data_IF_521390721586
#
_entry.id   IF_521390721586
#
_cell.length_a   1.000
_cell.length_b   1.000
_cell.length_c   1.000
_cell.angle_alpha   90.00
_cell.angle_beta   90.00
_cell.angle_gamma   90.00
#
_symmetry.space_group_name_H-M   'P 1'
#
loop_
_entity.id
_entity.type
_entity.pdbx_description
1 polymer ?
#
# COMPACT_ATOMS: atom_id res chain seq x y z
N UNK A 1 -6.70 16.67 -4.45
CA UNK A 1 -5.68 15.97 -3.44
C UNK A 1 -6.04 14.84 -3.81
N UNK A 2 -5.41 13.68 -3.17
CA UNK A 2 -5.94 12.08 -3.23
C UNK A 2 -6.52 11.31 -1.94
N UNK A 3 -7.22 10.92 -1.74
CA UNK A 3 -7.38 9.78 -0.48
C UNK A 3 -6.82 8.54 -0.48
N UNK A 4 -6.32 7.79 0.87
CA UNK A 4 -5.53 6.86 0.60
C UNK A 4 -6.02 6.34 1.81
N UNK A 5 -6.83 4.69 1.81
CA UNK A 5 -6.90 4.15 2.53
C UNK A 5 -6.35 2.72 2.83
N UNK A 6 -5.91 2.52 3.96
CA UNK A 6 -5.08 1.27 4.44
C UNK A 6 -5.79 -0.03 5.30
N UNK A 7 -6.73 -0.50 4.36
CA UNK A 7 -7.88 -1.51 5.01
C UNK A 7 -7.77 -3.24 4.55
N UNK A 8 -8.20 -4.05 5.29
CA UNK A 8 -8.31 -5.40 5.45
C UNK A 8 -9.63 -5.91 4.51
N UNK A 9 -10.26 -5.32 4.30
CA UNK A 9 -12.07 -5.09 4.21
C UNK A 9 -12.28 -4.03 3.29
N UNK A 10 -13.39 -4.21 2.47
CA UNK A 10 -14.35 -3.32 1.77
C UNK A 10 -15.44 -3.08 3.14
N UNK A 11 -15.98 -1.77 3.50
CA UNK A 11 -17.03 -2.09 4.49
C UNK A 11 -16.64 -2.43 6.09
N UNK A 12 -18.03 -2.58 6.76
CA UNK A 12 -17.99 -3.05 8.40
C UNK A 12 -18.08 -4.28 8.72
N UNK A 13 -17.77 -5.25 7.61
CA UNK A 13 -18.10 -6.58 7.63
C UNK A 13 -16.40 -7.50 8.38
N UNK A 14 -16.53 -7.77 10.02
CA UNK A 14 -15.88 -7.95 10.03
C UNK A 14 -15.44 -9.65 9.62
N UNK A 15 -15.89 -10.28 9.57
CA UNK A 15 -15.78 -11.81 8.87
C UNK A 15 -15.25 -11.87 7.17
N UNK A 16 -15.33 -11.03 6.88
CA UNK A 16 -14.80 -11.24 5.13
C UNK A 16 -13.64 -10.26 4.75
N UNK A 17 -12.28 -10.56 5.20
CA UNK A 17 -10.95 -10.11 4.86
C UNK A 17 -11.00 -10.23 2.99
N UNK A 18 -10.38 -9.25 2.41
CA UNK A 18 -10.07 -9.65 1.23
C UNK A 18 -9.04 -10.25 1.41
N UNK A 19 -8.60 -11.42 0.30
CA UNK A 19 -7.33 -12.04 0.59
C UNK A 19 -6.36 -11.28 -0.39
N UNK A 20 -5.22 -11.04 -0.07
CA UNK A 20 -4.29 -10.80 -0.75
C UNK A 20 -4.01 -10.90 -2.07
N UNK A 21 -4.50 -12.20 -2.31
CA UNK A 21 -4.72 -12.77 -3.86
C UNK A 21 -5.80 -12.11 -4.65
N UNK A 22 -6.56 -12.15 -3.92
CA UNK A 22 -8.13 -11.18 -4.44
C UNK A 22 -8.20 -9.89 -4.78
N UNK A 23 -7.16 -9.09 -4.14
CA UNK A 23 -6.94 -7.67 -4.25
C UNK A 23 -5.78 -6.93 -3.44
N UNK A 24 -4.85 -6.70 -3.90
CA UNK A 24 -3.78 -5.80 -3.09
C UNK A 24 -4.08 -4.28 -3.10
N UNK A 25 -4.67 -3.75 -3.92
CA UNK A 25 -4.92 -2.32 -4.23
C UNK A 25 -6.33 -1.86 -5.16
N UNK A 26 -6.59 -0.75 -5.25
CA UNK A 26 -7.04 -0.56 -6.57
C UNK A 26 -7.34 1.00 -6.11
N UNK A 27 -7.27 1.91 -7.68
CA UNK A 27 -7.01 3.11 -7.80
C UNK A 27 -8.92 3.53 -8.25
N UNK A 28 -9.62 4.52 -8.11
CA UNK A 28 -10.67 5.36 -8.12
C UNK A 28 -10.51 6.91 -8.64
N UNK A 29 -10.65 7.07 -9.94
CA UNK A 29 -10.67 7.72 -10.41
C UNK A 29 -12.24 8.49 -10.06
N UNK A 30 -12.09 9.80 -9.69
CA UNK A 30 -13.39 10.64 -9.26
C UNK A 30 -12.85 12.27 -9.08
N UNK A 31 -13.55 13.22 -10.01
CA UNK A 31 -12.55 14.64 -9.81
C UNK A 31 -13.06 15.51 -8.65
N UNK A 32 -13.56 14.91 -8.15
CA UNK A 32 -13.99 15.90 -5.94
C UNK A 32 -13.32 14.93 -5.41
N UNK A 33 -13.14 13.32 -5.41
CA UNK A 33 -12.77 12.50 -4.17
C UNK A 33 -11.98 11.34 -5.35
N UNK A 34 -10.16 11.79 -5.37
CA UNK A 34 -9.88 10.28 -6.43
C UNK A 34 -9.18 9.47 -4.92
N UNK A 35 -9.18 8.26 -5.07
CA UNK A 35 -9.16 7.56 -3.87
C UNK A 35 -8.41 5.94 -4.42
N UNK A 36 -7.44 5.57 -3.81
CA UNK A 36 -6.41 4.63 -3.71
C UNK A 36 -6.95 3.92 -2.63
N UNK A 37 -7.20 2.62 -2.61
CA UNK A 37 -7.54 1.53 -1.68
C UNK A 37 -5.73 0.44 -1.60
N UNK A 38 -5.65 0.38 -0.36
CA UNK A 38 -4.47 -0.42 -0.55
C UNK A 38 -4.67 -1.42 0.92
N UNK A 39 -4.56 -3.12 0.73
CA UNK A 39 -4.86 -4.34 1.15
C UNK A 39 -3.85 -4.21 2.25
N UNK A 40 -4.29 -4.35 3.82
CA UNK A 40 -3.47 -3.95 4.94
C UNK A 40 -3.26 -5.37 5.72
N UNK A 41 -2.78 -6.33 4.91
CA UNK A 41 -2.89 -8.03 4.93
C UNK A 41 -1.28 -8.41 4.24
N UNK A 42 -0.87 -7.45 3.26
CA UNK A 42 -0.04 -7.68 2.25
C UNK A 42 1.31 -7.01 3.54
N UNK A 43 2.24 -7.44 2.91
CA UNK A 43 3.42 -6.65 3.70
C UNK A 43 3.52 -5.19 3.04
N UNK A 44 4.01 -4.44 4.30
CA UNK A 44 4.81 -3.04 4.64
C UNK A 44 5.42 -2.52 2.99
N UNK A 45 6.20 -3.53 2.52
CA UNK A 45 7.32 -3.55 1.25
C UNK A 45 6.06 -3.11 -0.07
N UNK A 46 5.33 -4.45 -0.23
CA UNK A 46 4.56 -4.99 -1.07
C UNK A 46 3.39 -3.20 -1.02
N UNK A 47 3.12 -3.03 0.10
CA UNK A 47 1.61 -2.03 0.46
C UNK A 47 2.40 -0.97 0.01
N UNK A 48 3.60 -0.66 -0.08
CA UNK A 48 4.24 0.68 -0.69
C UNK A 48 4.48 0.57 -2.41
N UNK A 49 4.81 -0.59 -2.76
CA UNK A 49 4.90 -0.62 -4.39
C UNK A 49 3.13 -0.37 -4.67
N UNK A 50 2.69 -1.21 -4.60
CA UNK A 50 0.78 -1.06 -4.32
C UNK A 50 0.58 0.44 -4.47
N UNK A 51 1.08 1.50 -3.44
CA UNK A 51 0.37 2.45 -3.45
C UNK A 51 1.07 2.88 -4.78
N UNK A 52 2.37 3.23 -4.95
CA UNK A 52 2.75 4.26 -6.10
C UNK A 52 2.36 3.43 -7.62
N UNK A 53 2.06 2.19 -7.74
CA UNK A 53 1.36 1.38 -9.01
C UNK A 53 0.16 2.15 -9.34
N UNK A 54 -0.74 1.66 -8.40
CA UNK A 54 -2.42 2.86 -8.12
C UNK A 54 -2.50 4.28 -8.22
N UNK A 55 -1.31 5.15 -7.74
CA UNK A 55 -0.99 6.28 -8.04
C UNK A 55 -0.81 6.75 -9.94
N UNK A 56 -0.13 5.83 -9.95
CA UNK A 56 0.20 6.09 -11.51
C UNK A 56 -0.97 5.94 -12.06
N UNK A 57 -2.08 4.89 -11.50
CA UNK A 57 -3.17 4.61 -12.62
C UNK A 57 -3.97 6.10 -12.15
N UNK A 58 -3.97 5.95 -10.64
CA UNK A 58 -4.65 7.79 -11.18
C UNK A 58 -4.26 9.00 -11.69
N UNK A 59 -3.26 8.65 -11.82
CA UNK A 59 -2.99 9.93 -13.07
C UNK A 59 -2.72 9.60 -13.79
N UNK A 60 -3.21 8.49 -14.84
CA UNK A 60 -3.08 8.39 -16.19
C UNK A 60 -5.16 8.47 -15.88
N UNK A 61 -5.94 8.59 -15.18
CA UNK A 61 -7.44 8.71 -15.10
C UNK A 61 -8.16 7.28 -15.54
N UNK A 62 -7.15 6.07 -15.01
CA UNK A 62 -7.70 4.86 -14.67
C UNK A 62 -8.06 4.25 -13.64
N UNK A 63 -9.61 3.93 -13.61
CA UNK A 63 -9.97 3.01 -12.28
C UNK A 63 -10.24 1.62 -12.46
N UNK A 64 -10.35 1.22 -11.29
CA UNK A 64 -10.25 -0.53 -11.00
C UNK A 64 -11.74 -0.69 -12.12
N UNK A 65 -11.21 -1.56 -12.42
CA UNK A 65 -12.54 -2.29 -13.71
C UNK A 65 -13.10 -0.97 -15.01
N UNK A 66 -11.50 -0.38 -15.26
CA UNK A 66 -12.00 0.30 -16.58
C UNK A 66 -11.04 -0.33 -18.00
N UNK A 67 -10.63 -1.48 -16.97
CA UNK A 67 -9.82 -2.73 -18.34
C UNK A 67 -10.92 -3.50 -19.27
N UNK A 68 -10.54 -3.40 -20.27
CA UNK A 68 -11.23 -4.45 -21.54
C UNK A 68 -10.73 -6.29 -21.30
N UNK A 69 -9.79 -6.37 -20.76
CA UNK A 69 -8.83 -7.70 -20.56
C UNK A 69 -8.05 -7.46 -21.96
N UNK A 70 -7.89 -6.45 -22.38
CA UNK A 70 -7.12 -6.19 -23.84
C UNK A 70 -5.68 -5.96 -23.42
N UNK A 71 -4.73 -5.79 -24.45
CA UNK A 71 -3.36 -5.06 -24.71
C UNK A 71 -2.81 -3.74 -24.62
N UNK A 72 -4.16 -3.41 -24.25
CA UNK A 72 -3.68 -1.40 -23.86
C UNK A 72 -3.73 -1.76 -22.82
N UNK A 73 -4.87 -2.37 -21.91
CA UNK A 73 -4.70 -2.52 -20.23
C UNK A 73 -2.93 -3.28 -19.82
N UNK A 74 -2.99 -4.38 -20.48
CA UNK A 74 -1.66 -4.55 -20.38
C UNK A 74 -0.08 -3.81 -20.11
N UNK A 75 -0.63 -2.59 -21.59
CA UNK A 75 0.79 -1.44 -21.41
C UNK A 75 0.68 -0.12 -20.87
N UNK A 76 -0.90 -0.61 -20.09
CA UNK A 76 -0.63 0.77 -18.62
C UNK A 76 -0.58 -0.10 -17.42
N UNK A 77 -0.68 -1.21 -17.36
CA UNK A 77 -0.21 -1.97 -15.95
C UNK A 77 1.03 -2.11 -15.88
N UNK A 78 1.73 -2.16 -17.19
CA UNK A 78 3.78 -2.03 -16.75
C UNK A 78 3.92 -1.06 -16.82
N UNK A 79 3.28 0.47 -17.69
CA UNK A 79 4.19 1.38 -16.95
C UNK A 79 3.60 2.15 -15.76
N UNK A 80 2.37 1.37 -14.98
CA UNK A 80 2.57 1.98 -13.46
C UNK A 80 3.40 1.34 -12.98
N UNK A 81 3.70 -0.01 -13.20
CA UNK A 81 5.14 -1.26 -12.33
C UNK A 81 6.44 -0.18 -13.11
N UNK A 82 6.80 0.33 -13.54
CA UNK A 82 7.81 0.93 -14.02
C UNK A 82 7.67 2.33 -13.47
N UNK A 83 6.51 2.88 -13.05
CA UNK A 83 6.89 4.05 -12.66
C UNK A 83 6.61 3.71 -11.07
N UNK A 84 6.10 2.96 -10.62
CA UNK A 84 6.50 2.28 -9.22
C UNK A 84 7.85 1.84 -8.88
N UNK A 85 8.61 1.15 -9.49
CA UNK A 85 9.73 0.62 -9.58
C UNK A 85 10.83 1.31 -9.87
N UNK A 86 10.75 2.40 -10.73
CA UNK A 86 11.59 3.86 -10.92
C UNK A 86 11.58 4.88 -9.60
N UNK A 87 10.51 5.20 -8.83
CA UNK A 87 10.12 5.95 -8.01
C UNK A 87 10.54 5.57 -6.70
N UNK A 88 10.33 4.13 -6.02
CA UNK A 88 10.97 3.39 -5.61
C UNK A 88 12.48 2.73 -5.34
N UNK A 89 13.37 2.54 -6.37
CA UNK A 89 14.56 2.43 -6.82
C UNK A 89 15.00 2.76 -8.00
N UNK A 90 15.91 3.96 -7.48
CA UNK A 90 16.31 4.95 -7.97
C UNK A 90 17.77 4.39 -8.91
N UNK A 91 17.53 4.57 -10.05
CA UNK A 91 18.45 3.39 -10.73
C UNK A 91 20.35 3.80 -10.63
N UNK A 92 20.37 5.12 -10.54
CA UNK A 92 21.53 5.73 -10.46
C UNK A 92 21.98 5.11 -9.14
N UNK A 93 21.20 5.64 -7.91
CA UNK A 93 21.60 5.24 -6.41
C UNK A 93 21.71 3.33 -6.45
N UNK A 94 20.92 2.35 -7.16
CA UNK A 94 21.46 1.14 -7.32
C UNK A 94 22.49 0.75 -8.01
N UNK A 95 22.49 1.36 -9.39
CA UNK A 95 24.10 1.33 -9.55
C UNK A 95 25.39 1.97 -8.98
N UNK A 96 24.70 2.49 -8.09
CA UNK A 96 26.27 2.84 -6.44
C UNK A 96 26.57 1.77 -6.28
N UNK A 97 24.74 1.18 -5.23
CA UNK A 97 24.76 0.24 -4.28
C UNK A 97 25.22 -0.92 -4.63
N UNK A 98 25.73 -1.45 -5.83
CA UNK A 98 25.46 -2.51 -6.69
C UNK A 98 26.18 -3.62 -5.66
N UNK A 99 27.89 -2.68 -6.01
CA UNK A 99 28.89 -3.30 -5.69
C UNK A 99 29.04 -3.86 -4.05
N UNK A 100 28.79 -2.40 -3.39
CA UNK A 100 28.61 -2.07 -2.06
C UNK A 100 28.08 -2.97 -1.50
N UNK A 101 26.63 -4.02 -1.88
CA UNK A 101 26.05 -5.23 -1.42
C UNK A 101 26.37 -6.63 -2.08
N UNK A 102 27.38 -6.78 -2.58
CA UNK A 102 28.01 -8.16 -3.12
C UNK A 102 26.90 -8.36 -4.04
N UNK A 103 26.02 -7.14 -4.66
CA UNK A 103 25.03 -7.77 -6.27
C UNK A 103 24.02 -9.12 -5.49
N UNK A 104 23.82 -8.45 -3.94
CA UNK A 104 22.36 -9.31 -3.57
C UNK A 104 21.04 -8.65 -3.21
N UNK A 105 20.87 -9.31 -4.18
CA UNK A 105 19.07 -8.77 -4.14
C UNK A 105 18.11 -8.25 -3.19
N UNK A 106 18.52 -9.44 -2.25
CA UNK A 106 17.68 -9.49 -1.17
C UNK A 106 18.28 -8.60 -0.01
N UNK A 107 19.42 -8.47 0.37
CA UNK A 107 20.20 -7.09 1.21
C UNK A 107 19.59 -5.21 0.60
N UNK A 108 19.71 -5.22 -1.03
CA UNK A 108 19.40 -4.19 -1.44
C UNK A 108 17.68 -4.35 -1.13
N UNK A 109 16.99 -5.43 -1.39
CA UNK A 109 15.39 -5.43 -1.15
C UNK A 109 15.22 -4.74 0.25
N UNK A 110 15.74 -4.84 0.97
CA UNK A 110 15.91 -4.24 2.35
C UNK A 110 16.18 -2.75 2.59
N UNK A 111 17.65 -2.33 1.68
CA UNK A 111 17.63 -1.24 1.49
C UNK A 111 16.53 -0.26 0.75
N UNK A 112 16.22 -0.40 -0.29
CA UNK A 112 15.02 -0.04 -0.83
C UNK A 112 13.89 -0.44 -0.75
N UNK A 113 13.60 -1.23 0.72
CA UNK A 113 11.89 -1.40 0.58
C UNK A 113 11.33 -2.02 -0.19
N UNK A 114 11.70 -2.60 -1.01
CA UNK A 114 11.19 -3.38 -2.60
C UNK A 114 11.33 -4.86 -2.17
N UNK A 115 10.57 -5.63 -2.82
CA UNK A 115 10.85 -7.27 -2.66
C UNK A 115 12.54 -7.06 -3.67
N UNK A 116 13.02 -8.37 -3.52
CA UNK A 116 14.02 -8.94 -3.67
C UNK A 116 13.86 -8.90 -5.74
N UNK A 117 12.67 -8.89 -5.54
CA UNK A 117 12.66 -9.56 -7.10
C UNK A 117 12.15 -7.87 -8.16
N UNK A 118 11.78 -7.33 -7.60
CA UNK A 118 11.39 -5.66 -7.79
C UNK A 118 13.18 -5.45 -8.02
N UNK A 119 14.28 -5.42 -7.47
CA UNK A 119 15.78 -5.22 -7.58
C UNK A 119 16.33 -5.91 -8.72
N UNK A 120 15.73 -7.08 -8.61
CA UNK A 120 16.40 -8.04 -9.71
C UNK A 120 15.95 -7.14 -11.40
N UNK A 121 14.58 -6.97 -11.42
CA UNK A 121 14.00 -6.49 -12.37
C UNK A 121 14.47 -4.83 -12.57
N UNK A 122 14.75 -3.88 -11.36
CA UNK A 122 15.69 -3.14 -11.73
C UNK A 122 17.34 -2.89 -12.11
N UNK A 123 17.78 -3.94 -11.72
CA UNK A 123 18.98 -4.51 -12.09
C UNK A 123 19.25 -4.60 -13.50
N UNK A 124 18.36 -5.43 -14.05
CA UNK A 124 18.05 -5.78 -15.29
C UNK A 124 17.68 -4.73 -16.03
N UNK A 125 16.77 -3.77 -16.04
CA UNK A 125 17.06 -2.53 -16.69
C UNK A 125 17.67 -1.36 -16.19
N UNK A 126 18.77 -1.26 -15.87
CA UNK A 126 19.78 -0.45 -15.59
C UNK A 126 21.52 -1.28 -16.18
N UNK A 127 20.82 -2.41 -16.80
CA UNK A 127 22.40 -3.37 -17.27
C UNK A 127 22.91 -4.15 -16.38
N UNK A 128 22.72 -4.35 -14.89
CA UNK A 128 23.59 -4.67 -14.09
C UNK A 128 24.04 -5.99 -13.88
N UNK A 129 22.65 -6.64 -14.66
CA UNK A 129 22.56 -8.81 -15.23
C UNK A 129 22.12 -8.55 -16.23
N UNK A 130 22.06 -9.45 -16.80
CA UNK A 130 21.40 -10.35 -18.34
C UNK A 130 20.28 -10.73 -17.86
N UNK A 131 20.09 -10.63 -18.96
CA UNK A 131 18.44 -11.21 -18.96
C UNK A 131 18.07 -13.10 -18.21
N UNK A 132 19.16 -13.57 -18.77
CA UNK A 132 19.16 -15.19 -18.70
C UNK A 132 19.17 -15.00 -16.91
N UNK A 133 20.25 -14.29 -16.60
CA UNK A 133 20.56 -13.79 -14.85
C UNK A 133 19.48 -13.22 -14.30
N UNK A 134 18.41 -12.95 -14.76
CA UNK A 134 17.40 -12.66 -14.23
C UNK A 134 16.06 -13.59 -13.93
N UNK A 135 15.73 -14.27 -15.26
CA UNK A 135 14.99 -15.10 -15.03
C UNK A 135 15.48 -16.67 -14.39
N UNK A 136 16.96 -16.84 -14.84
CA UNK A 136 16.83 -17.18 -13.40
C UNK A 136 17.21 -17.23 -11.86
N UNK A 137 16.97 -15.55 -11.82
CA UNK A 137 16.54 -15.62 -10.14
C UNK A 137 15.12 -15.85 -10.13
N UNK A 138 14.17 -14.78 -10.90
CA UNK A 138 12.89 -15.47 -10.45
C UNK A 138 12.30 -16.94 -10.98
N UNK A 139 12.95 -17.66 -11.45
CA UNK A 139 12.78 -18.99 -10.73
C UNK A 139 12.95 -19.90 -9.58
N UNK A 140 14.10 -18.99 -9.32
CA UNK A 140 14.68 -19.68 -7.38
C UNK A 140 13.66 -18.90 -6.38
N UNK A 141 13.17 -17.46 -7.12
CA UNK A 141 12.68 -16.53 -6.11
C UNK A 141 11.97 -17.24 -5.83
N UNK A 142 10.40 -17.78 -6.98
CA UNK A 142 9.26 -18.37 -7.17
C UNK A 142 9.10 -19.71 -6.37
N UNK A 143 10.72 -20.30 -6.37
CA UNK A 143 10.54 -22.01 -5.57
C UNK A 143 10.80 -21.36 -4.26
N UNK A 144 10.58 -20.71 -3.49
CA UNK A 144 10.41 -20.70 -2.40
C UNK A 144 9.23 -20.66 -1.46
N UNK A 145 9.04 -21.59 -0.63
CA UNK A 145 7.91 -21.62 0.40
C UNK A 145 7.56 -20.00 0.84
N UNK A 146 6.53 -20.07 0.89
CA UNK A 146 5.98 -18.53 1.42
C UNK A 146 5.68 -18.46 2.78
N UNK A 147 6.73 -17.88 3.94
CA UNK A 147 6.87 -18.63 5.25
C UNK A 147 4.97 -18.29 5.73
N UNK A 148 4.56 -18.89 6.30
CA UNK A 148 3.71 -18.89 7.40
C UNK A 148 3.51 -17.79 8.07
N UNK A 149 2.43 -16.73 7.83
CA UNK A 149 2.73 -15.55 9.07
C UNK A 149 2.14 -16.08 10.22
N UNK A 150 3.43 -16.26 11.51
CA UNK A 150 2.32 -16.65 12.77
C UNK A 150 0.92 -15.94 13.26
N UNK A 151 0.55 -16.28 13.38
CA UNK A 151 -0.89 -15.53 14.19
C UNK A 151 -0.63 -15.17 15.50
N UNK A 152 0.20 -14.28 15.49
CA UNK A 152 0.26 -13.57 17.51
C UNK A 152 -1.09 -13.21 18.14
N UNK A 153 -1.30 -13.62 18.60
CA UNK A 153 -2.97 -13.32 19.67
C UNK A 153 -2.63 -11.91 20.31
N UNK A 154 -3.36 -10.89 20.27
CA UNK A 154 -3.51 -9.61 20.69
C UNK A 154 -3.73 -8.62 20.02
N UNK A 155 -3.90 -7.91 19.23
CA UNK A 155 -3.64 -6.79 19.13
C UNK A 155 -4.30 -5.71 20.09
N UNK A 156 -3.91 -4.40 20.20
CA UNK A 156 -4.48 -3.73 20.75
C UNK A 156 -5.78 -2.56 19.70
N UNK A 157 -6.80 -2.98 20.02
CA UNK A 157 -8.11 -2.69 18.88
C UNK A 157 -8.27 -1.09 18.79
N UNK A 158 -7.90 0.19 19.49
CA UNK A 158 -7.69 1.04 19.24
C UNK A 158 -5.95 1.52 18.26
N UNK A 159 -5.55 1.31 18.60
CA UNK A 159 -4.19 1.21 17.69
C UNK A 159 -4.48 0.20 16.29
N UNK A 160 -4.93 -0.78 16.17
CA UNK A 160 -5.51 -1.47 14.93
C UNK A 160 -6.64 -0.43 14.13
N UNK A 161 -7.66 0.07 14.88
CA UNK A 161 -8.48 1.16 14.38
C UNK A 161 -7.77 2.50 14.07
N UNK A 162 -6.82 2.89 14.63
CA UNK A 162 -5.89 4.39 13.92
C UNK A 162 -5.69 4.21 12.95
N UNK A 163 -4.54 2.95 13.23
CA UNK A 163 -4.16 2.30 11.45
C UNK A 163 -4.99 2.16 10.27
N UNK A 164 -6.22 2.17 10.97
CA UNK A 164 -6.69 1.29 10.01
C UNK A 164 -7.34 2.85 8.98
N UNK A 165 -7.46 3.88 10.10
CA UNK A 165 -8.52 5.29 9.67
C UNK A 165 -7.62 6.09 8.92
N UNK A 166 -6.35 5.93 9.83
CA UNK A 166 -5.52 7.22 9.51
C UNK A 166 -5.70 8.17 10.10
N UNK A 167 -4.48 8.93 10.75
CA UNK A 167 -4.77 9.85 11.42
C UNK A 167 -5.20 11.13 11.18
N UNK A 168 -4.77 11.72 9.65
CA UNK A 168 -5.55 12.86 8.86
C UNK A 168 -6.95 12.89 9.09
N UNK A 169 -7.65 11.53 8.31
CA UNK A 169 -8.92 11.29 8.55
C UNK A 169 -9.53 11.39 9.78
N UNK A 170 -9.06 11.02 10.69
CA UNK A 170 -9.75 10.98 11.95
C UNK A 170 -9.78 12.31 12.66
N UNK A 171 -8.51 13.68 12.14
CA UNK A 171 -8.69 15.02 12.32
C UNK A 171 -9.83 15.70 11.65
N UNK A 172 -10.34 14.76 10.40
CA UNK A 172 -10.75 15.75 9.80
C UNK A 172 -12.58 15.47 10.00
N UNK A 173 -12.69 14.18 10.78
CA UNK A 173 -13.89 13.99 11.16
C UNK A 173 -14.62 14.27 12.54
N UNK A 174 -13.28 14.31 13.13
CA UNK A 174 -13.12 15.42 14.69
C UNK A 174 -13.66 16.84 14.39
N UNK A 175 -12.84 17.02 13.51
CA UNK A 175 -13.34 18.59 12.95
C UNK A 175 -14.38 19.06 12.56
N UNK A 176 -15.25 17.94 11.51
CA UNK A 176 -16.40 18.28 11.25
C UNK A 176 -17.59 18.28 12.38
N UNK A 177 -17.20 17.13 12.77
CA UNK A 177 -18.44 16.78 14.24
C UNK A 177 -18.30 18.23 14.94
N UNK A 178 -17.32 18.49 15.57
CA UNK A 178 -17.34 19.63 16.53
C UNK A 178 -17.91 21.16 15.75
N UNK A 179 -17.26 21.08 14.89
CA UNK A 179 -18.30 22.08 14.03
C UNK A 179 -19.61 22.02 13.64
N UNK A 180 -20.30 21.22 13.57
CA UNK A 180 -21.41 20.75 13.31
C UNK A 180 -21.49 20.38 11.60
N UNK A 181 -21.04 20.33 11.25
CA UNK A 181 -20.82 19.81 9.71
C UNK A 181 -20.99 18.45 9.01
N UNK A 182 -21.01 17.10 10.42
CA UNK A 182 -21.07 15.92 10.12
C UNK A 182 -21.59 15.48 11.39
N UNK A 183 -22.87 14.91 11.01
CA UNK A 183 -23.93 14.22 11.85
C UNK A 183 -22.84 12.91 12.51
N UNK A 184 -23.64 12.54 14.14
CA UNK A 184 -22.73 11.42 14.82
C UNK A 184 -22.97 10.21 14.11
N UNK A 185 -24.14 9.91 13.22
CA UNK A 185 -24.70 9.06 12.29
C UNK A 185 -23.74 8.52 11.49
N UNK A 186 -23.84 9.82 10.83
CA UNK A 186 -22.60 9.96 9.34
C UNK A 186 -21.08 9.58 9.92
N UNK A 187 -20.72 10.12 10.81
CA UNK A 187 -19.17 9.60 11.15
C UNK A 187 -19.18 8.19 12.04
N UNK A 188 -20.12 7.58 12.20
CA UNK A 188 -20.58 6.53 12.67
C UNK A 188 -20.39 5.51 11.50
N UNK A 189 -20.81 5.86 10.39
CA UNK A 189 -20.79 5.14 9.30
C UNK A 189 -19.63 5.19 8.41
N UNK A 190 -18.86 6.45 8.38
CA UNK A 190 -17.78 7.10 8.02
C UNK A 190 -16.46 6.20 8.42
N UNK A 191 -16.55 6.01 10.22
CA UNK A 191 -15.74 5.37 10.56
C UNK A 191 -15.46 3.56 10.91
N UNK A 192 -16.98 3.58 10.64
CA UNK A 192 -17.21 1.88 11.14
C UNK A 192 -17.24 1.51 12.58
N UNK A 193 -16.67 2.91 13.74
CA UNK A 193 -16.77 2.61 15.08
C UNK A 193 -17.69 3.47 15.76
N UNK A 194 -18.38 3.23 16.70
CA UNK A 194 -20.01 3.47 17.60
C UNK A 194 -19.29 3.83 18.70
N UNK A 195 -20.05 4.67 19.78
CA UNK A 195 -19.57 4.72 21.41
C UNK A 195 -18.61 4.90 21.96
N UNK A 196 -18.08 4.82 22.92
CA UNK A 196 -17.11 4.99 23.38
C UNK A 196 -15.62 4.36 22.45
N UNK A 197 -16.03 3.42 21.60
CA UNK A 197 -14.44 3.62 20.60
C UNK A 197 -14.38 4.48 19.90
N UNK A 198 -15.55 5.21 19.36
CA UNK A 198 -15.51 6.39 18.33
C UNK A 198 -14.95 7.43 19.00
N UNK A 199 -15.25 7.98 20.68
CA UNK A 199 -15.31 8.76 21.55
C UNK A 199 -13.82 8.84 21.24
N UNK A 200 -13.17 7.62 22.50
CA UNK A 200 -11.49 7.66 22.07
C UNK A 200 -10.73 7.47 20.88
N UNK A 201 -11.59 7.40 19.82
CA UNK A 201 -10.96 7.99 18.53
C UNK A 201 -10.76 9.26 18.14
N UNK A 202 -11.95 10.27 17.96
CA UNK A 202 -11.48 11.79 17.82
C UNK A 202 -11.23 12.14 19.26
N UNK A 203 -11.54 11.64 20.20
CA UNK A 203 -10.75 12.80 21.76
C UNK A 203 -9.18 13.13 21.40
N UNK A 204 -9.60 14.02 22.24
CA UNK A 204 -7.76 14.56 22.49
C UNK A 204 -7.21 14.05 23.07
N UNK A 205 -6.02 13.79 22.19
CA UNK A 205 -4.54 13.22 22.75
C UNK A 205 -3.81 14.62 23.09
N UNK A 206 -3.49 15.37 23.59
CA UNK A 206 -2.10 15.74 24.25
C UNK A 206 -0.62 15.17 23.74
N UNK A 207 0.05 15.88 22.71
CA UNK A 207 1.42 15.14 23.20
C UNK A 207 1.60 14.44 24.81
N UNK A 208 1.64 13.29 24.88
CA UNK A 208 2.99 12.37 26.11
C UNK A 208 4.11 12.23 25.19
N UNK A 209 4.84 13.54 25.00
CA UNK A 209 6.44 13.85 25.11
C UNK A 209 6.66 13.04 26.57
N UNK A 210 7.00 11.76 26.63
CA UNK A 210 7.93 11.10 27.49
C UNK A 210 9.06 11.82 27.07
N UNK A 211 9.51 12.70 28.78
CA UNK A 211 10.84 13.15 29.41
C UNK A 211 11.44 11.65 29.59
#
# INVERSE_FOLDING_TARGET
GCFVSFLTQVGNQPKRKIAVDDCRGFALCDAYAPFIFINNADSNTAQVFTLFHEFAHLLLGQSAGDGNGNSEDNEVEKFCDEVAGNLLVDGKLLCHQWSHYSKDCVRLGHKFRVSPLVIAYRALENTLITEDEYWMYYRIYNKKPIPEKQRSNGGDSYRTAVKRLGYSFLIYIRNAVKSNRLLYSDAYALTGYHGDMFERLIGNRRNKCKG
#
